data_IF_304080232773
#
_entry.id   IF_304080232773
#
_cell.length_a   1.000
_cell.length_b   1.000
_cell.length_c   1.000
_cell.angle_alpha   90.00
_cell.angle_beta   90.00
_cell.angle_gamma   90.00
#
_symmetry.space_group_name_H-M   'P 1'
#
loop_
_entity.id
_entity.type
_entity.pdbx_description
1 polymer ?
#
# COMPACT_ATOMS: atom_id res chain seq x y z
N UNK A 1 -15.71 21.92 5.15
CA UNK A 1 -16.53 21.13 5.79
C UNK A 1 -16.15 19.42 5.09
N UNK A 2 -16.27 18.93 6.32
CA UNK A 2 -15.50 17.78 6.02
C UNK A 2 -16.34 16.83 5.19
N UNK A 3 -16.45 15.88 4.41
CA UNK A 3 -16.81 15.26 3.59
C UNK A 3 -17.72 14.16 4.91
N UNK A 4 -18.96 14.29 4.76
CA UNK A 4 -19.72 13.07 5.40
C UNK A 4 -18.91 11.87 5.78
N UNK A 5 -18.86 11.37 4.75
CA UNK A 5 -18.34 10.38 3.96
C UNK A 5 -17.36 9.56 5.18
N UNK A 6 -16.20 10.36 5.32
CA UNK A 6 -15.13 10.32 5.70
C UNK A 6 -15.22 10.26 7.87
N UNK A 7 -15.96 11.04 8.23
CA UNK A 7 -15.83 11.10 9.38
C UNK A 7 -16.35 9.17 9.95
N UNK A 8 -16.76 8.10 9.76
CA UNK A 8 -16.97 7.61 9.95
C UNK A 8 -15.82 6.44 10.27
N UNK A 9 -14.86 6.42 8.98
CA UNK A 9 -13.33 5.90 9.06
C UNK A 9 -12.58 6.70 9.99
N UNK A 10 -12.59 7.91 10.53
CA UNK A 10 -11.93 8.57 11.86
C UNK A 10 -12.31 7.71 12.72
N UNK A 11 -13.38 7.00 13.17
CA UNK A 11 -14.14 6.64 14.30
C UNK A 11 -14.11 5.43 14.24
N UNK A 12 -14.19 4.45 13.20
CA UNK A 12 -14.24 3.22 12.97
C UNK A 12 -13.24 2.44 13.05
N UNK A 13 -11.79 2.19 13.55
CA UNK A 13 -10.72 1.32 13.34
C UNK A 13 -11.30 -0.35 13.27
N UNK A 14 -12.09 -0.37 13.49
CA UNK A 14 -12.79 -1.95 13.93
C UNK A 14 -13.28 -2.67 12.69
N UNK A 15 -13.32 -1.90 11.15
CA UNK A 15 -14.12 -2.04 10.35
C UNK A 15 -12.56 -2.26 9.39
N UNK A 16 -11.46 -1.96 9.90
CA UNK A 16 -10.20 -2.42 8.49
C UNK A 16 -10.19 -4.21 8.76
N UNK A 17 -9.36 -4.64 7.54
CA UNK A 17 -9.39 -5.36 7.16
C UNK A 17 -8.13 -5.83 8.06
N UNK A 18 -8.55 -6.74 9.03
CA UNK A 18 -7.32 -7.40 9.79
C UNK A 18 -5.91 -8.11 8.22
N UNK A 19 -5.05 -6.91 8.53
CA UNK A 19 -3.53 -7.40 7.61
C UNK A 19 -3.79 -8.52 7.96
N UNK A 20 -2.92 -9.32 6.74
CA UNK A 20 -2.71 -10.81 6.84
C UNK A 20 -1.17 -10.65 7.51
N UNK A 21 -1.27 -11.82 8.90
CA UNK A 21 -0.94 -10.79 10.24
C UNK A 21 0.67 -11.57 9.94
N UNK A 22 1.47 -11.18 9.41
CA UNK A 22 2.96 -11.50 9.20
C UNK A 22 2.88 -11.51 11.02
N UNK A 23 2.84 -12.79 11.80
CA UNK A 23 3.03 -12.51 12.66
C UNK A 23 4.32 -12.21 13.61
N UNK A 24 4.58 -11.44 13.98
CA UNK A 24 6.38 -10.49 14.76
C UNK A 24 5.70 -12.49 15.58
N UNK A 25 6.73 -13.39 15.36
CA UNK A 25 6.77 -14.40 16.29
C UNK A 25 7.63 -13.48 17.62
N UNK A 26 6.88 -13.38 18.53
CA UNK A 26 7.30 -13.24 20.08
C UNK A 26 7.99 -14.74 20.05
N UNK A 27 8.80 -15.37 20.03
CA UNK A 27 9.79 -16.06 21.06
C UNK A 27 9.38 -16.58 22.10
N UNK A 28 8.79 -17.48 23.21
CA UNK A 28 8.64 -17.56 24.02
C UNK A 28 10.00 -17.45 25.09
N UNK A 29 10.22 -16.79 25.77
CA UNK A 29 11.18 -17.24 26.67
C UNK A 29 10.66 -18.07 28.12
N UNK A 30 11.17 -19.28 27.49
CA UNK A 30 11.25 -20.38 28.43
C UNK A 30 12.63 -20.05 29.04
N UNK A 31 12.49 -19.88 30.58
CA UNK A 31 13.61 -20.18 31.74
C UNK A 31 12.87 -21.46 32.16
N UNK A 32 13.36 -22.63 31.28
CA UNK A 32 13.67 -24.10 32.56
C UNK A 32 14.81 -24.72 31.87
N UNK A 33 15.78 -24.45 32.60
CA UNK A 33 16.76 -26.07 32.19
C UNK A 33 16.61 -27.60 31.97
N UNK A 34 16.75 -28.25 30.98
CA UNK A 34 15.80 -29.33 30.13
C UNK A 34 17.12 -29.70 29.15
N UNK A 35 17.97 -30.15 28.92
CA UNK A 35 18.93 -30.70 28.27
C UNK A 35 17.89 -31.77 27.73
N UNK A 36 17.61 -31.56 26.04
CA UNK A 36 16.78 -32.11 25.51
C UNK A 36 16.63 -32.48 24.03
N UNK A 37 18.15 -32.61 23.27
CA UNK A 37 18.23 -32.25 22.20
C UNK A 37 16.76 -32.36 21.18
N UNK A 38 16.19 -31.85 21.24
CA UNK A 38 15.24 -31.44 20.17
C UNK A 38 15.70 -31.73 18.51
N UNK A 39 15.60 -32.51 18.28
CA UNK A 39 15.93 -32.23 16.40
C UNK A 39 15.34 -31.51 15.77
N UNK A 40 16.25 -30.31 15.68
CA UNK A 40 15.54 -28.90 14.86
C UNK A 40 15.10 -29.48 13.42
N UNK A 41 13.95 -29.43 13.29
CA UNK A 41 13.02 -29.64 12.06
C UNK A 41 13.29 -28.61 11.11
N UNK A 42 14.29 -29.48 10.39
CA UNK A 42 14.78 -28.46 9.00
C UNK A 42 13.39 -27.92 8.33
N UNK A 43 13.58 -26.80 8.27
CA UNK A 43 13.34 -25.69 7.55
C UNK A 43 13.09 -25.96 5.77
N UNK A 44 11.53 -26.08 5.84
CA UNK A 44 11.72 -26.54 4.08
C UNK A 44 11.90 -25.39 3.59
N UNK A 45 12.24 -25.39 1.81
CA UNK A 45 12.96 -24.23 0.74
C UNK A 45 11.99 -23.35 1.07
N UNK A 46 10.64 -23.02 0.82
CA UNK A 46 9.30 -22.31 1.05
C UNK A 46 9.80 -21.44 2.23
N UNK A 47 9.81 -21.76 3.56
CA UNK A 47 9.87 -21.33 4.68
C UNK A 47 11.18 -20.62 4.61
N UNK A 48 12.36 -21.33 4.22
CA UNK A 48 13.80 -20.10 3.86
C UNK A 48 13.83 -19.37 2.77
N UNK A 49 12.71 -19.28 2.28
CA UNK A 49 12.46 -17.98 1.16
C UNK A 49 11.87 -17.13 1.13
N UNK A 50 10.90 -17.60 2.49
CA UNK A 50 10.10 -16.34 3.18
C UNK A 50 10.31 -15.35 3.74
N UNK A 51 11.71 -16.42 4.85
CA UNK A 51 12.23 -15.50 5.75
C UNK A 51 13.94 -15.02 5.33
N UNK A 52 14.29 -15.19 3.50
CA UNK A 52 15.18 -14.39 3.46
C UNK A 52 14.55 -13.05 2.99
N UNK A 53 13.11 -13.54 2.45
CA UNK A 53 12.60 -12.38 1.64
C UNK A 53 11.84 -11.37 2.91
N UNK A 54 11.60 -11.35 3.85
CA UNK A 54 11.67 -10.99 4.91
C UNK A 54 12.86 -9.97 5.92
N UNK A 55 13.24 -10.86 6.06
CA UNK A 55 14.76 -9.94 6.23
C UNK A 55 15.36 -8.83 4.93
N UNK A 56 15.60 -9.64 4.04
CA UNK A 56 15.89 -8.62 3.09
C UNK A 56 15.06 -6.93 3.11
N UNK A 57 13.74 -7.44 2.85
CA UNK A 57 12.70 -6.24 3.20
C UNK A 57 13.23 -5.16 4.11
N UNK A 58 13.16 -5.74 5.46
CA UNK A 58 13.67 -5.41 6.71
C UNK A 58 14.75 -4.62 6.53
N UNK A 59 16.18 -5.04 6.60
CA UNK A 59 17.26 -4.46 5.77
C UNK A 59 17.10 -3.37 5.09
N UNK A 60 16.78 -3.98 3.67
CA UNK A 60 16.43 -2.60 3.06
C UNK A 60 16.01 -1.66 3.41
N UNK A 61 14.82 -1.61 4.03
CA UNK A 61 13.81 -0.24 4.35
C UNK A 61 14.55 0.44 5.19
N UNK A 62 15.54 -0.31 5.74
CA UNK A 62 16.32 0.56 7.15
C UNK A 62 17.75 1.09 6.64
N UNK A 63 18.79 0.30 6.02
CA UNK A 63 20.12 0.66 5.43
C UNK A 63 20.18 1.20 3.90
N UNK A 64 18.71 1.08 3.03
CA UNK A 64 18.71 1.42 1.44
C UNK A 64 19.52 -0.22 1.02
N UNK A 65 19.40 -0.13 0.01
CA UNK A 65 19.86 -0.79 -1.16
C UNK A 65 21.57 -1.10 -1.29
N UNK A 66 22.17 0.02 -1.13
CA UNK A 66 23.28 0.73 -1.29
C UNK A 66 24.26 0.19 -0.26
N UNK A 67 23.19 0.76 1.36
CA UNK A 67 23.62 0.61 2.35
C UNK A 67 24.37 -1.02 2.70
N UNK A 68 22.76 -1.89 2.43
CA UNK A 68 23.10 -3.72 3.08
C UNK A 68 24.01 -4.36 2.28
N UNK A 69 24.40 -5.69 2.80
CA UNK A 69 25.49 -6.57 2.06
C UNK A 69 24.30 -7.71 2.45
N UNK A 70 24.97 -8.92 1.86
CA UNK A 70 24.34 -9.87 1.63
C UNK A 70 24.46 -10.51 2.61
N UNK A 71 25.62 -10.43 3.61
CA UNK A 71 25.79 -10.50 5.05
C UNK A 71 24.98 -10.39 6.12
N UNK A 72 24.49 -9.07 5.97
CA UNK A 72 23.84 -8.39 6.78
C UNK A 72 22.41 -9.44 6.44
N UNK A 73 21.88 -9.76 5.42
CA UNK A 73 21.25 -10.73 5.35
C UNK A 73 21.11 -12.13 6.02
N UNK A 74 22.40 -12.39 5.87
CA UNK A 74 22.72 -14.13 6.32
C UNK A 74 22.42 -13.85 7.93
N UNK A 75 22.97 -13.33 8.20
CA UNK A 75 23.23 -12.73 10.04
C UNK A 75 21.87 -13.09 10.57
N UNK A 76 21.00 -11.87 10.13
CA UNK A 76 19.70 -11.95 10.30
C UNK A 76 18.53 -13.17 10.47
N UNK A 77 19.35 -13.93 9.61
CA UNK A 77 18.86 -15.18 9.65
C UNK A 77 18.96 -16.41 9.99
N UNK A 78 20.60 -16.33 10.86
CA UNK A 78 20.96 -17.14 11.39
C UNK A 78 21.97 -17.99 10.57
N UNK A 79 22.56 -17.73 9.11
CA UNK A 79 22.92 -19.02 8.30
C UNK A 79 24.11 -18.28 7.63
N UNK A 80 25.03 -19.19 6.67
CA UNK A 80 26.26 -18.23 6.28
C UNK A 80 25.60 -17.32 4.74
N UNK A 81 26.75 -16.08 4.34
CA UNK A 81 26.71 -15.55 3.01
C UNK A 81 26.47 -16.95 2.30
N UNK A 82 27.54 -17.84 2.39
CA UNK A 82 27.89 -19.34 1.62
C UNK A 82 26.57 -19.59 1.47
N UNK A 83 25.89 -19.86 2.28
CA UNK A 83 24.30 -20.59 1.98
C UNK A 83 23.46 -19.95 2.16
N UNK A 84 23.53 -18.30 1.93
CA UNK A 84 22.36 -17.77 1.05
C UNK A 84 22.43 -17.61 -0.65
N UNK A 85 23.42 -18.03 -1.03
CA UNK A 85 23.44 -18.18 -2.54
C UNK A 85 23.21 -19.52 -3.12
N UNK A 86 22.45 -20.40 -2.11
CA UNK A 86 21.67 -21.41 -2.78
C UNK A 86 20.14 -20.85 -2.89
N UNK A 87 19.40 -19.77 -2.67
CA UNK A 87 18.54 -18.93 -2.72
C UNK A 87 18.78 -17.89 -3.34
N UNK A 88 19.45 -17.38 -3.54
CA UNK A 88 20.28 -16.22 -4.75
C UNK A 88 21.17 -16.03 -5.27
N UNK A 89 21.31 -15.51 -6.59
CA UNK A 89 22.01 -15.39 -7.25
C UNK A 89 23.18 -14.40 -7.03
N UNK A 90 22.54 -12.82 -6.84
CA UNK A 90 23.10 -12.05 -6.64
C UNK A 90 22.66 -10.66 -5.40
N UNK A 91 23.10 -10.14 -5.55
CA UNK A 91 22.05 -8.68 -4.55
C UNK A 91 21.33 -8.14 -5.34
N UNK A 92 21.15 -7.79 -6.50
CA UNK A 92 20.70 -7.51 -7.44
C UNK A 92 19.13 -8.50 -7.66
N UNK A 93 19.68 -9.78 -7.59
CA UNK A 93 18.54 -10.91 -8.06
C UNK A 93 17.27 -10.44 -6.37
N UNK A 94 18.25 -11.19 -5.08
CA UNK A 94 17.82 -10.07 -4.23
C UNK A 94 16.41 -9.05 -4.23
N UNK A 95 17.12 -7.80 -4.86
CA UNK A 95 16.12 -6.92 -5.04
C UNK A 95 15.27 -6.74 -5.70
N UNK A 96 15.03 -7.97 -6.81
CA UNK A 96 14.43 -8.07 -7.65
C UNK A 96 13.21 -8.71 -6.99
N UNK A 97 13.46 -9.87 -6.04
CA UNK A 97 12.50 -10.61 -5.63
C UNK A 97 11.59 -9.75 -4.36
N UNK A 98 12.69 -8.96 -3.96
CA UNK A 98 11.60 -8.28 -2.82
C UNK A 98 10.63 -7.32 -3.61
N UNK A 99 11.11 -6.39 -4.39
CA UNK A 99 10.57 -5.51 -5.72
C UNK A 99 9.24 -6.06 -5.99
N UNK A 100 9.46 -7.60 -6.69
CA UNK A 100 8.21 -8.40 -7.51
C UNK A 100 7.24 -9.25 -6.23
N UNK A 101 7.77 -9.57 -5.37
CA UNK A 101 7.11 -10.69 -4.29
C UNK A 101 6.81 -9.89 -3.09
N UNK A 102 7.31 -8.85 -2.36
CA UNK A 102 7.06 -8.28 -1.77
C UNK A 102 6.07 -7.44 -1.43
N UNK A 103 6.42 -6.42 -2.70
CA UNK A 103 5.86 -5.01 -2.92
C UNK A 103 5.04 -5.14 -3.64
N UNK A 104 5.16 -5.32 -4.96
CA UNK A 104 3.86 -5.56 -6.17
C UNK A 104 3.46 -6.66 -6.67
N UNK A 105 2.60 -6.40 -5.23
CA UNK A 105 1.82 -7.68 -5.27
C UNK A 105 0.03 -7.38 -6.18
N UNK A 106 -0.16 -8.38 -6.79
CA UNK A 106 -1.61 -8.09 -7.46
C UNK A 106 -2.46 -7.90 -6.20
N UNK A 107 -2.61 -8.68 -5.70
CA UNK A 107 -3.87 -8.75 -4.43
C UNK A 107 -4.21 -7.53 -3.55
N UNK A 108 -3.05 -6.72 -3.63
CA UNK A 108 -3.39 -5.47 -3.09
C UNK A 108 -3.98 -4.00 -3.80
N UNK A 109 -3.59 -4.68 -5.25
CA UNK A 109 -4.64 -3.42 -5.96
C UNK A 109 -6.05 -3.84 -6.33
N UNK A 110 -5.99 -5.30 -6.34
CA UNK A 110 -7.51 -6.24 -6.58
C UNK A 110 -8.60 -5.91 -5.12
N UNK A 111 -7.67 -5.74 -4.07
CA UNK A 111 -8.47 -5.12 -2.91
C UNK A 111 -8.59 -3.62 -2.74
N UNK A 112 -7.90 -2.54 -2.85
CA UNK A 112 -8.01 -1.66 -3.07
C UNK A 112 -9.38 -1.36 -4.23
N UNK A 113 -9.22 -1.66 -4.88
CA UNK A 113 -10.04 -1.60 -6.47
C UNK A 113 -11.46 -2.08 -5.78
N UNK A 114 -11.46 -3.21 -5.35
CA UNK A 114 -12.72 -4.14 -4.92
C UNK A 114 -13.60 -3.23 -3.87
N UNK A 115 -12.84 -2.44 -3.01
CA UNK A 115 -13.82 -1.66 -1.73
C UNK A 115 -14.16 -0.46 -2.52
N UNK A 116 -13.77 0.00 -3.47
CA UNK A 116 -13.90 0.98 -3.88
C UNK A 116 -15.01 0.94 -5.19
N UNK A 117 -15.47 0.29 -5.37
CA UNK A 117 -16.32 -0.27 -6.28
C UNK A 117 -17.75 -0.36 -6.35
N UNK A 118 -18.87 -0.42 -6.80
CA UNK A 118 -20.09 -0.69 -6.86
C UNK A 118 -20.47 -1.34 -7.86
N UNK A 119 -21.28 -2.33 -7.82
CA UNK A 119 -21.81 -2.39 -9.20
C UNK A 119 -23.15 -2.39 -9.61
N UNK A 120 -23.71 -1.84 -10.68
CA UNK A 120 -25.28 -0.92 -10.89
C UNK A 120 -25.98 -2.19 -11.24
N UNK A 121 -27.30 -1.62 -11.18
CA UNK A 121 -28.56 -2.58 -11.43
C UNK A 121 -28.47 -3.27 -12.96
N UNK A 122 -27.23 -2.75 -13.73
CA UNK A 122 -27.30 -3.65 -15.23
C UNK A 122 -26.37 -4.59 -15.02
N UNK A 123 -25.20 -4.61 -13.68
CA UNK A 123 -24.18 -5.12 -13.48
C UNK A 123 -22.73 -4.66 -14.02
N UNK A 124 -23.11 -3.49 -14.05
CA UNK A 124 -21.19 -2.72 -14.72
C UNK A 124 -20.61 -2.47 -13.19
N UNK A 125 -19.12 -2.28 -13.59
CA UNK A 125 -18.89 -1.85 -12.04
C UNK A 125 -18.39 -0.65 -13.01
N UNK A 126 -18.61 0.43 -11.19
CA UNK A 126 -18.30 1.91 -11.37
C UNK A 126 -17.19 2.18 -9.99
N UNK A 127 -15.88 2.35 -10.47
CA UNK A 127 -14.97 2.94 -9.41
C UNK A 127 -15.21 4.09 -8.74
N UNK A 128 -14.98 4.43 -7.48
CA UNK A 128 -14.94 5.61 -7.16
C UNK A 128 -13.51 5.75 -6.62
N UNK A 129 -12.91 7.47 -7.15
CA UNK A 129 -11.68 7.51 -7.66
C UNK A 129 -11.18 7.91 -6.18
N UNK A 130 -11.75 8.86 -5.21
CA UNK A 130 -11.15 9.36 -4.17
C UNK A 130 -11.70 8.31 -2.85
N UNK A 131 -12.49 7.45 -3.14
CA UNK A 131 -12.44 5.96 -2.34
C UNK A 131 -11.31 4.80 -2.98
N UNK A 132 -10.79 5.22 -4.03
CA UNK A 132 -9.57 4.23 -3.85
C UNK A 132 -8.44 4.58 -3.88
N UNK A 133 -8.10 5.93 -3.34
CA UNK A 133 -7.10 6.55 -3.31
C UNK A 133 -6.90 6.49 -1.35
N UNK A 134 -8.13 6.61 -0.76
CA UNK A 134 -8.35 6.39 0.68
C UNK A 134 -7.77 4.63 1.07
N UNK A 135 -8.35 4.08 0.25
CA UNK A 135 -7.99 2.02 0.39
C UNK A 135 -6.77 2.38 0.47
N UNK A 136 -5.89 3.14 -0.42
CA UNK A 136 -4.48 3.22 -0.70
C UNK A 136 -3.77 3.77 0.64
N UNK A 137 -4.45 4.50 1.24
CA UNK A 137 -3.80 5.00 2.99
C UNK A 137 -3.77 4.10 3.96
N UNK A 138 -5.62 3.45 4.25
CA UNK A 138 -5.80 2.86 5.10
C UNK A 138 -4.66 1.33 4.66
N UNK A 139 -4.65 1.11 3.74
CA UNK A 139 -3.47 -0.23 3.51
C UNK A 139 -2.01 -0.05 3.92
N UNK A 140 -1.73 1.11 3.53
CA UNK A 140 -0.47 1.48 3.60
C UNK A 140 0.16 1.91 5.20
N UNK A 141 -1.58 2.56 5.76
CA UNK A 141 -0.97 2.34 7.19
C UNK A 141 -0.77 1.47 8.28
N UNK A 142 -1.39 0.37 7.30
CA UNK A 142 -1.16 -1.31 8.17
C UNK A 142 0.15 -1.72 7.88
N UNK A 143 1.34 -0.80 7.15
CA UNK A 143 2.27 -1.79 6.06
C UNK A 143 3.68 -0.58 6.68
N UNK A 144 3.62 0.25 7.40
CA UNK A 144 5.00 1.01 8.02
C UNK A 144 6.25 0.56 7.20
N UNK A 145 6.22 -0.66 7.77
CA UNK A 145 8.03 -1.30 6.86
C UNK A 145 7.96 -1.23 5.25
N UNK A 146 6.76 -1.62 4.78
CA UNK A 146 6.84 -1.99 3.14
C UNK A 146 6.76 -0.15 2.70
N UNK A 147 5.94 0.66 3.03
CA UNK A 147 6.30 2.20 2.91
C UNK A 147 7.41 2.96 3.02
N UNK A 148 8.40 2.40 3.73
CA UNK A 148 9.28 2.60 4.35
C UNK A 148 10.54 1.37 3.52
N UNK A 149 10.27 0.78 2.81
CA UNK A 149 11.05 -0.23 1.88
C UNK A 149 11.12 0.67 0.57
N UNK A 150 9.46 1.13 0.08
CA UNK A 150 9.46 2.04 -0.98
C UNK A 150 10.26 3.04 -0.94
N UNK A 151 10.28 3.98 -0.06
CA UNK A 151 10.32 5.40 0.43
C UNK A 151 11.82 5.33 0.19
N UNK A 152 12.29 4.43 0.63
CA UNK A 152 13.86 4.03 0.23
C UNK A 152 14.85 4.00 -0.71
N UNK A 153 13.77 2.93 -1.40
CA UNK A 153 14.27 2.50 -2.96
C UNK A 153 14.24 3.49 -3.92
N UNK A 154 13.06 3.99 -3.81
CA UNK A 154 12.41 5.11 -4.55
C UNK A 154 13.71 6.56 -4.40
N UNK A 155 13.60 7.05 -3.56
CA UNK A 155 14.92 7.96 -3.40
C UNK A 155 16.48 7.15 -3.77
N UNK A 156 17.10 6.59 -3.51
CA UNK A 156 18.45 6.04 -4.05
C UNK A 156 17.90 5.78 -5.93
N UNK A 157 16.87 4.82 -6.47
CA UNK A 157 16.21 4.62 -7.97
C UNK A 157 16.34 6.06 -8.39
N UNK A 158 16.42 7.29 -7.83
CA UNK A 158 16.34 8.56 -8.59
C UNK A 158 17.81 8.66 -9.45
N UNK A 159 18.85 8.21 -8.91
CA UNK A 159 19.98 7.44 -9.92
C UNK A 159 19.97 6.47 -10.92
N UNK A 160 20.20 7.01 -11.94
CA UNK A 160 19.77 6.12 -13.41
C UNK A 160 20.87 4.89 -13.29
N UNK A 161 21.75 4.80 -12.24
CA UNK A 161 22.51 3.38 -12.29
C UNK A 161 22.07 2.52 -11.36
N UNK A 162 21.25 2.75 -10.34
CA UNK A 162 20.68 2.25 -9.54
C UNK A 162 20.01 1.07 -10.08
N UNK A 163 20.12 -0.51 -9.44
CA UNK A 163 19.35 -1.47 -10.15
C UNK A 163 17.40 -1.11 -10.20
N UNK A 164 16.79 -0.64 -9.46
CA UNK A 164 15.59 -0.86 -9.18
C UNK A 164 15.41 0.92 -9.80
N UNK A 165 16.17 1.37 -11.00
CA UNK A 165 15.68 2.73 -11.18
C UNK A 165 14.33 2.77 -12.70
N UNK A 166 14.76 1.42 -13.46
CA UNK A 166 13.84 1.10 -14.55
C UNK A 166 12.39 0.72 -14.04
N UNK A 167 12.40 -0.01 -12.48
CA UNK A 167 11.35 -0.41 -12.00
C UNK A 167 10.48 0.51 -11.54
N UNK A 168 10.89 1.53 -10.81
CA UNK A 168 10.30 3.05 -10.54
C UNK A 168 9.97 3.83 -11.72
N UNK A 169 10.78 4.33 -12.56
CA UNK A 169 10.21 4.97 -13.97
C UNK A 169 8.91 4.29 -14.34
N UNK A 170 9.25 2.85 -14.32
CA UNK A 170 7.84 2.05 -14.78
C UNK A 170 7.05 1.74 -13.87
N UNK A 171 6.61 2.15 -12.94
CA UNK A 171 5.56 1.98 -11.75
C UNK A 171 4.86 2.92 -12.35
N UNK A 172 5.03 4.34 -11.84
CA UNK A 172 4.63 5.68 -12.37
C UNK A 172 3.29 5.49 -13.74
N UNK A 173 4.00 4.39 -14.76
CA UNK A 173 3.13 4.46 -16.18
C UNK A 173 1.84 3.35 -15.85
N UNK A 174 2.85 1.97 -14.54
CA UNK A 174 2.09 1.22 -14.53
C UNK A 174 0.64 1.22 -13.88
N UNK A 175 0.99 2.05 -13.02
CA UNK A 175 -0.19 2.47 -11.69
C UNK A 175 -1.43 3.67 -13.16
N UNK A 176 -0.68 4.20 -13.94
CA UNK A 176 -1.58 5.09 -14.87
C UNK A 176 -2.56 4.29 -15.47
N UNK A 177 -1.09 3.64 -16.64
CA UNK A 177 -2.52 2.40 -16.98
C UNK A 177 -3.48 1.68 -16.49
N UNK A 178 -3.06 1.11 -15.39
CA UNK A 178 -4.20 0.80 -14.50
C UNK A 178 -5.12 1.58 -14.06
N UNK A 179 -5.27 2.41 -13.80
CA UNK A 179 -5.92 3.62 -13.05
C UNK A 179 -7.14 3.84 -14.38
N UNK A 180 -6.42 4.41 -15.82
CA UNK A 180 -6.89 4.75 -17.19
C UNK A 180 -8.09 3.47 -17.31
N UNK A 181 -7.50 2.63 -17.27
CA UNK A 181 -8.26 1.02 -17.70
C UNK A 181 -9.80 0.81 -17.25
N UNK A 182 -9.89 1.48 -15.45
CA UNK A 182 -10.82 1.35 -14.80
C UNK A 182 -12.63 2.59 -15.20
N UNK A 183 -13.22 1.93 -14.98
CA UNK A 183 -14.47 2.86 -15.26
C UNK A 183 -14.85 3.63 -13.66
N UNK A 184 -14.41 4.45 -13.67
CA UNK A 184 -14.63 5.54 -12.59
C UNK A 184 -15.80 6.53 -12.75
N UNK A 185 -16.80 6.39 -11.87
CA UNK A 185 -17.77 7.86 -11.60
C UNK A 185 -16.97 9.18 -11.25
N UNK A 186 -17.16 9.92 -12.40
CA UNK A 186 -16.61 10.80 -12.55
C UNK A 186 -17.48 12.37 -12.70
N UNK A 187 -17.48 13.14 -12.63
CA UNK A 187 -17.79 14.82 -12.68
C UNK A 187 -18.60 14.63 -14.39
N UNK A 188 -19.75 15.26 -14.36
CA UNK A 188 -19.93 15.48 -15.42
C UNK A 188 -18.65 16.56 -16.74
N UNK A 189 -18.22 16.25 -17.50
CA UNK A 189 -17.26 16.69 -18.28
C UNK A 189 -16.34 16.84 -18.24
N UNK A 190 -15.95 15.83 -16.75
CA UNK A 190 -14.30 15.12 -16.48
C UNK A 190 -13.69 14.40 -17.71
N UNK A 191 -12.28 15.00 -17.84
CA UNK A 191 -11.43 14.13 -19.29
C UNK A 191 -10.45 13.53 -18.67
N UNK A 192 -10.37 12.47 -19.49
CA UNK A 192 -9.28 11.64 -18.79
C UNK A 192 -7.47 12.63 -18.57
N UNK A 193 -7.20 13.28 -19.65
CA UNK A 193 -6.12 14.42 -19.49
C UNK A 193 -6.57 14.66 -17.47
N UNK A 194 -7.97 15.43 -17.60
CA UNK A 194 -8.01 16.32 -15.89
C UNK A 194 -7.69 14.87 -14.79
N UNK A 195 -8.07 13.64 -15.32
CA UNK A 195 -8.29 12.27 -14.38
C UNK A 195 -6.58 12.21 -14.18
N UNK A 196 -5.74 12.18 -15.50
CA UNK A 196 -4.10 12.35 -15.18
C UNK A 196 -3.40 12.95 -14.38
N UNK A 197 -4.01 14.56 -14.36
CA UNK A 197 -3.94 15.38 -13.64
C UNK A 197 -4.08 15.27 -12.24
N UNK A 198 -5.63 14.91 -12.05
CA UNK A 198 -5.33 14.44 -10.59
C UNK A 198 -4.99 13.27 -10.09
N UNK A 199 -4.91 11.89 -10.88
CA UNK A 199 -3.65 10.88 -10.57
C UNK A 199 -2.02 11.37 -9.75
N UNK A 200 -1.86 12.26 -10.83
CA UNK A 200 -0.42 12.88 -11.04
C UNK A 200 -0.61 13.51 -9.93
N UNK A 201 -1.08 14.51 -8.84
CA UNK A 201 -1.06 14.99 -7.90
C UNK A 201 -1.74 13.94 -6.37
N UNK A 202 -2.54 13.25 -6.74
CA UNK A 202 -2.50 12.40 -5.73
C UNK A 202 -1.17 11.37 -5.34
N UNK A 203 -0.80 10.65 -6.38
CA UNK A 203 0.46 9.90 -6.28
C UNK A 203 1.63 10.85 -5.47
N UNK A 204 1.81 12.27 -6.10
CA UNK A 204 3.24 13.11 -5.27
C UNK A 204 2.23 13.51 -3.89
N UNK A 205 1.38 13.81 -3.39
CA UNK A 205 1.00 14.22 -2.20
C UNK A 205 1.03 12.84 -1.09
N UNK A 206 0.58 11.24 -1.89
CA UNK A 206 0.80 10.23 -1.16
C UNK A 206 1.86 9.93 -0.66
N UNK A 207 3.03 10.09 -1.54
CA UNK A 207 4.67 9.38 -1.64
C UNK A 207 5.11 10.87 -0.27
N UNK A 208 4.66 12.28 -1.13
CA UNK A 208 5.41 13.41 0.24
C UNK A 208 4.47 13.40 1.62
N UNK A 209 2.97 12.79 1.78
CA UNK A 209 2.41 12.41 3.40
C UNK A 209 3.08 11.25 3.93
N UNK A 210 3.15 10.12 3.37
CA UNK A 210 3.79 8.97 3.84
C UNK A 210 5.67 9.51 4.23
N UNK A 211 5.94 9.66 4.11
CA UNK A 211 7.66 10.89 4.44
C UNK A 211 7.36 11.28 5.36
N UNK A 212 6.49 12.45 6.03
CA UNK A 212 5.98 12.96 6.73
C UNK A 212 5.84 11.83 7.97
N UNK A 213 5.04 11.00 7.70
CA UNK A 213 4.50 10.62 8.88
C UNK A 213 5.47 9.03 9.15
N UNK A 214 6.08 8.91 8.38
CA UNK A 214 7.58 8.25 8.52
C UNK A 214 8.86 8.69 9.23
N UNK A 215 8.85 10.06 8.96
CA UNK A 215 9.91 10.97 9.68
C UNK A 215 9.43 11.26 10.84
N UNK A 216 8.03 11.69 11.38
CA UNK A 216 7.81 12.47 12.50
C UNK A 216 6.12 11.91 13.16
N UNK A 217 6.35 10.52 13.73
CA UNK A 217 5.21 10.40 14.27
C UNK A 217 4.02 10.66 14.93
N UNK A 218 4.09 12.02 14.67
CA UNK A 218 2.74 12.89 15.23
C UNK A 218 2.08 12.91 14.18
N UNK A 219 2.30 12.60 12.77
CA UNK A 219 1.48 12.91 11.72
C UNK A 219 0.48 12.00 11.72
N UNK A 220 -0.33 12.61 11.69
CA UNK A 220 -1.71 11.18 11.14
C UNK A 220 -1.99 11.02 9.98
N UNK A 221 -1.27 10.44 8.99
CA UNK A 221 -1.68 10.03 7.62
C UNK A 221 -2.45 10.41 7.37
N UNK A 222 -4.14 9.23 8.10
CA UNK A 222 -5.32 9.28 7.43
C UNK A 222 -5.76 10.82 7.25
N UNK A 223 -5.58 11.01 8.66
CA UNK A 223 -5.85 13.10 9.18
C UNK A 223 -5.52 14.03 7.61
N UNK A 224 -4.64 13.64 6.90
CA UNK A 224 -3.72 14.71 6.64
C UNK A 224 -4.09 14.10 4.83
N UNK A 225 -4.42 13.01 4.34
CA UNK A 225 -5.05 12.50 3.38
C UNK A 225 -6.29 12.96 3.06
N UNK A 226 -7.32 12.98 4.20
CA UNK A 226 -8.55 13.37 4.14
C UNK A 226 -8.28 14.98 3.58
N UNK A 227 -7.41 16.13 4.59
CA UNK A 227 -7.54 17.17 4.17
C UNK A 227 -7.15 17.47 2.72
N UNK A 228 -6.37 16.45 2.14
CA UNK A 228 -5.46 16.62 0.83
C UNK A 228 -7.05 16.03 0.01
N UNK A 229 -7.52 15.22 0.14
CA UNK A 229 -8.76 14.90 -0.41
C UNK A 229 -9.56 15.58 -0.56
N UNK A 230 -10.01 16.59 0.65
CA UNK A 230 -11.66 17.40 0.70
C UNK A 230 -11.09 18.53 -0.51
N UNK A 231 -10.15 19.36 -0.36
CA UNK A 231 -9.51 19.83 -1.68
C UNK A 231 -9.21 19.83 -2.96
N UNK A 232 -8.67 18.56 -3.36
CA UNK A 232 -8.82 17.84 -4.40
C UNK A 232 -9.92 17.40 -5.27
N UNK A 233 -10.61 16.77 -4.45
CA UNK A 233 -12.22 16.53 -4.74
C UNK A 233 -13.45 17.15 -4.19
N UNK A 234 -13.11 18.50 -4.38
CA UNK A 234 -14.56 19.65 -3.70
C UNK A 234 -15.54 19.00 -3.84
N UNK A 235 -16.92 18.60 -2.91
CA UNK A 235 -17.76 18.28 -2.37
C UNK A 235 -18.83 19.27 -3.54
N UNK A 236 -18.71 20.37 -4.32
CA UNK A 236 -19.48 20.85 -4.94
C UNK A 236 -19.49 20.59 -6.67
N UNK A 237 -18.72 19.78 -6.57
CA UNK A 237 -17.67 19.07 -7.94
C UNK A 237 -18.11 17.73 -8.00
N UNK A 238 -17.68 16.82 -7.07
CA UNK A 238 -17.76 15.73 -6.51
C UNK A 238 -19.14 14.79 -5.71
N UNK A 239 -19.76 15.57 -5.43
CA UNK A 239 -20.75 14.82 -4.25
C UNK A 239 -21.57 14.04 -4.73
N UNK A 240 -21.86 13.30 -4.47
CA UNK A 240 -21.96 11.54 -4.24
C UNK A 240 -21.51 10.93 -5.07
N UNK A 241 -19.72 11.19 -5.50
CA UNK A 241 -18.90 10.45 -6.36
C UNK A 241 -17.55 10.14 -5.34
N UNK A 242 -17.73 10.15 -4.31
CA UNK A 242 -16.19 10.20 -3.31
C UNK A 242 -16.60 8.16 -2.64
N UNK A 243 -17.84 7.34 -2.48
CA UNK A 243 -18.10 6.68 -2.15
C UNK A 243 -18.86 5.69 -2.96
N UNK A 244 -19.24 4.57 -2.74
CA UNK A 244 -19.77 3.77 -3.29
C UNK A 244 -21.23 3.91 -2.47
N UNK A 245 -21.05 3.99 -0.55
CA UNK A 245 -21.78 4.17 0.10
C UNK A 245 -23.19 5.09 -0.50
N UNK A 246 -22.77 6.64 -1.18
CA UNK A 246 -23.22 7.40 -1.20
C UNK A 246 -24.37 6.81 -2.38
N UNK A 247 -24.44 5.95 -2.84
CA UNK A 247 -25.66 5.09 -3.80
C UNK A 247 -26.23 4.29 -3.32
N UNK A 248 -27.85 3.88 -4.15
CA UNK A 248 -28.23 2.86 -3.72
C UNK A 248 -28.11 2.38 -5.15
N UNK A 249 -27.83 0.53 -4.76
CA UNK A 249 -27.05 -0.29 -6.23
C UNK A 249 -28.06 -0.48 -6.69
N UNK A 250 -29.74 -1.17 -6.15
CA UNK A 250 -30.31 -0.91 -6.58
C UNK A 250 -31.03 -0.35 -7.80
N UNK A 251 -31.03 1.62 -7.50
CA UNK A 251 -31.60 2.08 -8.62
C UNK A 251 -30.82 2.97 -9.25
N UNK A 252 -29.22 3.16 -9.05
CA UNK A 252 -28.05 3.89 -9.28
C UNK A 252 -28.34 5.56 -8.64
N UNK A 253 -28.98 5.96 -7.87
CA UNK A 253 -29.21 6.98 -7.33
C UNK A 253 -28.72 7.09 -6.21
N UNK A 254 -28.24 8.50 -6.05
CA UNK A 254 -27.45 9.27 -5.33
C UNK A 254 -28.47 8.47 -3.65
N UNK A 255 -28.07 8.33 -2.69
CA UNK A 255 -28.82 8.21 -1.38
C UNK A 255 -29.59 9.67 -0.76
N UNK A 256 -30.70 9.46 0.09
CA UNK A 256 -31.09 10.41 0.51
C UNK A 256 -30.41 11.48 1.28
N UNK A 257 -29.87 10.72 2.03
CA UNK A 257 -28.76 11.67 3.32
C UNK A 257 -28.10 12.31 2.59
N UNK A 258 -27.40 11.78 1.14
CA UNK A 258 -26.08 12.68 0.63
C UNK A 258 -26.70 14.14 0.27
N UNK A 259 -27.99 14.14 -0.15
CA UNK A 259 -28.83 15.28 -0.35
C UNK A 259 -29.05 16.27 0.95
N UNK A 260 -29.13 15.90 2.14
CA UNK A 260 -29.21 17.05 3.34
C UNK A 260 -28.21 17.91 3.76
N UNK A 261 -27.19 17.73 3.41
CA UNK A 261 -26.01 19.08 3.39
C UNK A 261 -26.17 20.00 3.07
N UNK A 262 -27.35 20.51 2.21
CA UNK A 262 -27.14 21.82 1.46
C UNK A 262 -28.17 22.85 2.35
N UNK A 263 -29.14 22.24 3.40
CA UNK A 263 -30.05 22.85 3.94
C UNK A 263 -30.30 23.26 5.15
N UNK A 264 -29.01 23.27 6.12
CA UNK A 264 -28.73 23.89 7.65
C UNK A 264 -27.49 24.99 8.03
#
# INVERSE_FOLDING_TARGET
MRVAAWEHFLNDQSSWPAASRVTEGTAPRDTTSGTTFTKRKRMSQEERHLQILQAATKIIATKGFWGMSLQDIADEIGITEAALYHYISSKNDLLTMVLTEAYDTPDADEYNASTATLTDCDGHRVCFYPRYGLNIVLFNLQRPQMVQLFSMLYGEALNPEHPAHDFFVGHHRRNWELVRSMNWALPPGYTEERLHHVFTLAMAAMDGLQYHWLADGSVNLLEEWIRFSDQIFPASEWEGLTDPSEYDAATGCLLPHTLHGADA
#
